data_IF_966310957802
#
_entry.id   IF_966310957802
#
_cell.length_a   1.000
_cell.length_b   1.000
_cell.length_c   1.000
_cell.angle_alpha   90.00
_cell.angle_beta   90.00
_cell.angle_gamma   90.00
#
_symmetry.space_group_name_H-M   'P 1'
#
loop_
_entity.id
_entity.type
_entity.pdbx_description
1 polymer ?
#
# COMPACT_ATOMS: atom_id res chain seq x y z
N UNK A 1 0.51 -4.67 7.22
CA UNK A 1 0.13 -3.65 6.68
C UNK A 1 0.88 -4.19 5.11
N UNK A 2 0.47 -3.32 3.85
CA UNK A 2 0.54 -3.64 2.62
C UNK A 2 1.78 -3.18 2.61
N UNK A 3 3.03 -2.62 2.90
CA UNK A 3 4.45 -2.83 2.71
C UNK A 3 5.01 -3.79 3.51
N UNK A 4 4.71 -4.46 4.30
CA UNK A 4 5.16 -5.86 5.26
C UNK A 4 5.13 -6.97 4.33
N UNK A 5 3.66 -6.46 3.82
CA UNK A 5 3.47 -7.72 2.31
C UNK A 5 4.32 -8.09 1.35
N UNK A 6 4.52 -6.62 0.61
CA UNK A 6 5.80 -6.42 -0.30
C UNK A 6 6.89 -7.42 0.13
N UNK A 7 7.72 -6.30 1.36
CA UNK A 7 8.96 -7.03 1.73
C UNK A 7 9.22 -8.25 2.57
N UNK A 8 7.65 -9.02 2.58
CA UNK A 8 7.53 -10.74 2.97
C UNK A 8 7.73 -11.18 1.71
N UNK A 9 7.32 -10.95 0.38
CA UNK A 9 7.54 -11.45 -0.82
C UNK A 9 8.44 -11.18 -1.53
N UNK A 10 8.52 -10.23 -1.79
CA UNK A 10 10.19 -9.95 -1.68
C UNK A 10 11.60 -10.63 -1.21
N UNK A 11 11.28 -11.02 -0.08
CA UNK A 11 12.03 -12.27 0.37
C UNK A 11 12.09 -13.14 0.22
N UNK A 12 11.04 -13.65 -0.08
CA UNK A 12 10.09 -14.94 -0.66
C UNK A 12 10.94 -15.47 -1.79
N UNK A 13 11.20 -14.13 -2.44
CA UNK A 13 11.42 -14.51 -4.19
C UNK A 13 12.84 -13.91 -4.38
N UNK A 14 13.71 -13.73 -3.04
CA UNK A 14 15.18 -13.32 -3.34
C UNK A 14 15.27 -12.44 -4.09
N UNK A 15 14.56 -11.23 -3.98
CA UNK A 15 14.67 -9.89 -4.78
C UNK A 15 15.41 -9.11 -4.34
N UNK A 16 16.04 -9.12 -2.77
CA UNK A 16 16.81 -8.17 -2.07
C UNK A 16 15.93 -7.22 -1.20
N UNK A 17 16.54 -6.35 -0.82
CA UNK A 17 15.86 -5.48 0.51
C UNK A 17 16.29 -3.95 -0.56
N UNK A 18 15.10 -2.82 -0.43
CA UNK A 18 14.00 -2.86 -0.17
C UNK A 18 12.78 -3.45 -0.65
N UNK A 19 12.07 -4.56 -0.05
CA UNK A 19 11.27 -5.53 -1.03
C UNK A 19 10.56 -4.51 -2.12
N UNK A 20 9.79 -3.55 -1.82
CA UNK A 20 9.55 -2.39 -2.64
C UNK A 20 9.52 -2.38 -4.29
N UNK A 21 10.52 -1.32 -3.88
CA UNK A 21 11.17 -1.50 -5.38
C UNK A 21 11.77 -2.51 -5.93
N UNK A 22 12.30 -3.49 -5.49
CA UNK A 22 12.61 -4.69 -5.81
C UNK A 22 11.84 -5.37 -6.36
N UNK A 23 10.36 -5.46 -5.79
CA UNK A 23 9.26 -6.48 -6.12
C UNK A 23 8.59 -5.76 -7.71
N UNK A 24 8.90 -4.26 -7.44
CA UNK A 24 7.83 -3.31 -8.42
C UNK A 24 9.05 -3.43 -9.72
N UNK A 25 10.39 -3.36 -9.97
CA UNK A 25 11.21 -4.05 -10.81
C UNK A 25 11.05 -5.08 -11.59
N UNK A 26 11.17 -6.33 -10.35
CA UNK A 26 10.47 -7.70 -11.37
C UNK A 26 9.07 -7.75 -12.10
N UNK A 27 8.28 -7.34 -11.17
CA UNK A 27 6.63 -7.33 -11.49
C UNK A 27 6.89 -6.46 -13.47
N UNK A 28 7.55 -5.40 -13.71
CA UNK A 28 7.47 -4.94 -14.52
C UNK A 28 8.03 -5.87 -15.93
N UNK A 29 8.56 -6.91 -15.45
CA UNK A 29 8.63 -7.83 -16.59
C UNK A 29 8.03 -9.05 -16.76
N UNK A 30 6.62 -9.10 -15.85
CA UNK A 30 6.03 -10.21 -15.78
C UNK A 30 4.38 -10.24 -15.92
N UNK A 31 3.47 -10.90 -16.30
CA UNK A 31 2.34 -11.13 -16.35
C UNK A 31 1.43 -10.92 -14.89
N UNK A 32 0.35 -9.76 -15.15
CA UNK A 32 -0.51 -9.71 -13.78
C UNK A 32 -1.52 -10.62 -13.75
N UNK A 33 -1.86 -11.10 -14.88
CA UNK A 33 -2.68 -12.30 -14.70
C UNK A 33 -2.15 -13.62 -14.46
N UNK A 34 -0.86 -13.86 -14.78
CA UNK A 34 -0.60 -15.34 -14.64
C UNK A 34 -0.70 -16.19 -13.53
N UNK A 35 -1.00 -15.73 -12.66
CA UNK A 35 -1.49 -16.20 -11.47
C UNK A 35 -2.69 -15.75 -10.62
N UNK A 36 -3.72 -16.51 -10.58
CA UNK A 36 -4.94 -16.05 -10.08
C UNK A 36 -4.47 -15.70 -8.11
N UNK A 37 -3.93 -14.77 -7.93
CA UNK A 37 -3.47 -14.73 -6.68
C UNK A 37 -5.05 -13.86 -5.61
N UNK A 38 -5.59 -14.57 -4.45
CA UNK A 38 -6.55 -13.84 -3.43
C UNK A 38 -6.71 -12.46 -3.31
N UNK A 39 -7.91 -12.07 -3.29
CA UNK A 39 -8.29 -10.14 -2.99
C UNK A 39 -8.52 -10.52 -1.66
N UNK A 40 -8.34 -10.50 -0.39
CA UNK A 40 -8.25 -10.62 0.67
C UNK A 40 -9.83 -9.39 1.28
N UNK A 41 -10.58 -9.55 2.10
CA UNK A 41 -11.42 -9.07 2.33
C UNK A 41 -12.16 -8.90 1.40
N UNK A 42 -12.49 -8.94 0.09
CA UNK A 42 -13.08 -8.29 -0.75
C UNK A 42 -14.72 -8.69 -1.11
N UNK A 43 -15.09 -9.98 -0.23
CA UNK A 43 -16.69 -10.51 -0.21
C UNK A 43 -17.48 -9.46 0.53
N UNK A 44 -18.54 -9.89 0.04
CA UNK A 44 -20.16 -9.27 0.46
C UNK A 44 -20.17 -9.29 2.16
N UNK A 45 -20.07 -9.99 3.17
CA UNK A 45 -19.55 -9.93 4.31
C UNK A 45 -18.55 -10.06 5.06
N UNK A 46 -17.61 -9.28 4.37
CA UNK A 46 -16.40 -8.89 4.61
C UNK A 46 -16.72 -6.79 5.22
N UNK A 47 -15.56 -6.91 6.00
CA UNK A 47 -15.35 -5.24 6.43
C UNK A 47 -14.89 -4.61 5.25
N UNK A 48 -16.08 -3.26 5.52
CA UNK A 48 -16.18 -2.91 4.08
C UNK A 48 -14.78 -1.94 3.27
N UNK A 49 -14.24 -1.29 4.70
CA UNK A 49 -13.08 -0.45 4.28
C UNK A 49 -11.46 -1.26 5.00
N UNK A 50 -11.98 -2.10 5.71
CA UNK A 50 -10.54 -2.53 6.18
C UNK A 50 -9.66 -3.69 5.27
N UNK A 51 -8.03 -4.21 5.64
CA UNK A 51 -7.65 -4.27 4.64
C UNK A 51 -7.02 -5.60 5.41
N UNK A 52 -6.57 -6.91 4.56
CA UNK A 52 -5.74 -8.51 4.90
C UNK A 52 -5.26 -8.42 3.43
N UNK A 53 -3.61 -8.65 3.84
CA UNK A 53 -2.89 -9.13 2.72
C UNK A 53 -2.29 -10.47 3.83
N UNK A 54 -2.30 -10.87 4.61
CA UNK A 54 -2.40 -12.13 5.34
C UNK A 54 -2.45 -13.45 4.41
N UNK A 55 -3.54 -13.90 3.49
CA UNK A 55 -4.22 -14.76 2.21
C UNK A 55 -3.13 -14.23 1.37
N UNK A 56 -3.04 -13.30 0.67
CA UNK A 56 -2.25 -13.57 -0.79
C UNK A 56 -0.84 -13.74 -0.42
N UNK A 57 -0.04 -13.21 1.23
CA UNK A 57 1.12 -14.08 1.40
C UNK A 57 1.31 -15.50 1.67
N UNK A 58 0.33 -16.03 1.60
CA UNK A 58 -0.02 -17.00 2.07
C UNK A 58 -0.34 -17.91 0.65
N UNK A 59 -0.90 -17.19 -0.27
CA UNK A 59 -0.88 -18.23 -1.68
C UNK A 59 0.43 -17.51 -2.33
N UNK A 60 1.16 -17.17 -2.25
CA UNK A 60 2.39 -16.62 -2.74
C UNK A 60 3.65 -17.51 -2.11
N UNK A 61 3.00 -18.15 -1.14
CA UNK A 61 4.32 -18.96 -0.36
C UNK A 61 4.11 -20.34 -0.70
N UNK A 62 3.04 -20.88 -0.82
CA UNK A 62 2.38 -21.67 -1.45
C UNK A 62 2.58 -22.31 -2.90
N UNK A 63 2.78 -20.78 -3.86
CA UNK A 63 2.73 -21.26 -5.44
C UNK A 63 4.69 -21.80 -5.39
N UNK A 64 4.98 -20.83 -4.39
CA UNK A 64 6.20 -20.35 -4.70
C UNK A 64 7.05 -22.14 -4.25
N UNK A 65 6.69 -22.98 -2.64
CA UNK A 65 6.46 -23.86 -2.37
C UNK A 65 6.15 -25.26 -3.33
N UNK A 66 5.59 -24.98 -3.78
CA UNK A 66 5.24 -26.15 -5.40
C UNK A 66 5.96 -26.37 -6.14
N UNK A 67 6.07 -24.54 -6.99
CA UNK A 67 7.45 -24.78 -7.80
C UNK A 67 8.55 -25.82 -7.86
N UNK A 68 9.25 -25.22 -5.81
CA UNK A 68 10.27 -25.88 -6.20
C UNK A 68 10.18 -27.42 -5.37
N UNK A 69 9.39 -28.25 -4.90
CA UNK A 69 9.17 -29.20 -4.61
C UNK A 69 8.59 -30.17 -6.05
N UNK A 70 7.97 -29.39 -7.43
CA UNK A 70 7.90 -30.04 -8.43
C UNK A 70 8.87 -29.97 -9.53
N UNK A 71 9.97 -29.25 -8.73
CA UNK A 71 11.44 -29.43 -9.59
C UNK A 71 10.71 -28.36 -10.75
N UNK A 72 10.04 -27.32 -10.53
CA UNK A 72 9.63 -26.42 -11.44
C UNK A 72 10.67 -24.60 -11.48
N UNK A 73 11.16 -24.66 -12.08
CA UNK A 73 11.47 -23.08 -11.85
C UNK A 73 10.22 -21.78 -11.58
N UNK A 74 10.79 -21.39 -10.42
CA UNK A 74 9.56 -19.98 -10.00
C UNK A 74 9.63 -18.47 -10.90
N UNK A 75 8.59 -18.62 -11.82
CA UNK A 75 8.28 -17.46 -12.81
C UNK A 75 8.00 -15.88 -11.57
N UNK A 76 9.65 -16.07 -11.42
CA UNK A 76 9.52 -14.92 -10.39
C UNK A 76 9.04 -13.27 -11.07
N UNK A 77 9.10 -13.20 -11.90
CA UNK A 77 8.61 -11.84 -12.71
C UNK A 77 7.05 -11.74 -12.53
N UNK A 78 6.54 -12.97 -13.14
CA UNK A 78 5.37 -13.14 -13.35
C UNK A 78 4.65 -13.42 -11.87
N UNK A 79 5.50 -14.03 -10.80
CA UNK A 79 5.23 -14.21 -8.88
C UNK A 79 4.84 -12.57 -8.87
N UNK A 80 5.52 -11.55 -9.33
CA UNK A 80 5.69 -10.37 -8.31
C UNK A 80 4.86 -9.68 -9.55
N UNK A 81 4.66 -9.52 -10.63
CA UNK A 81 3.05 -8.81 -11.16
C UNK A 81 2.24 -9.40 -10.58
N UNK A 82 2.10 -10.31 -10.70
CA UNK A 82 0.28 -11.20 -10.40
C UNK A 82 -0.13 -10.87 -8.34
N UNK A 83 0.79 -10.70 -8.10
CA UNK A 83 1.15 -10.25 -6.53
C UNK A 83 1.02 -9.01 -6.27
N UNK A 84 2.03 -7.80 -6.91
CA UNK A 84 1.90 -6.95 -6.99
C UNK A 84 0.23 -6.18 -7.59
N UNK A 85 -0.65 -6.60 -8.54
CA UNK A 85 -1.92 -6.72 -9.06
C UNK A 85 -2.77 -6.85 -8.08
N UNK A 86 -2.88 -8.15 -7.21
CA UNK A 86 -3.83 -8.73 -6.38
C UNK A 86 -3.55 -7.01 -5.15
N UNK A 87 -2.69 -6.94 -4.48
CA UNK A 87 -2.48 -5.88 -3.40
C UNK A 87 -2.88 -4.42 -4.21
N UNK A 88 -2.82 -3.92 -5.01
CA UNK A 88 -2.98 -2.72 -6.13
C UNK A 88 -4.51 -2.56 -6.15
N UNK A 89 -5.38 -3.77 -6.79
CA UNK A 89 -6.64 -4.01 -6.99
C UNK A 89 -7.24 -4.02 -5.54
N UNK A 90 -7.40 -4.69 -4.39
CA UNK A 90 -7.65 -4.46 -3.43
C UNK A 90 -7.50 -3.15 -2.52
N UNK A 91 -6.55 -2.29 -2.38
CA UNK A 91 -6.08 -1.01 -1.86
C UNK A 91 -7.22 0.08 -2.79
N UNK A 92 -7.16 -0.18 -3.80
CA UNK A 92 -7.64 1.13 -5.27
C UNK A 92 -9.37 0.59 -4.74
N UNK A 93 -9.64 -0.42 -5.30
CA UNK A 93 -10.84 -0.50 -5.15
C UNK A 93 -11.75 -0.21 -4.30
N UNK A 94 -11.01 -0.42 -2.71
CA UNK A 94 -11.97 -0.25 -1.15
C UNK A 94 -11.67 1.04 -0.93
N UNK A 95 -10.30 1.66 -1.85
CA UNK A 95 -9.97 3.53 -1.69
C UNK A 95 -11.58 4.23 -2.41
N UNK A 96 -11.38 3.67 -3.69
CA UNK A 96 -12.43 4.50 -4.36
C UNK A 96 -13.49 3.92 -3.81
N UNK A 97 -13.85 3.29 -3.40
CA UNK A 97 -15.49 3.14 -2.90
C UNK A 97 -15.93 3.53 -2.10
N UNK A 98 -14.67 4.30 -0.83
CA UNK A 98 -15.10 4.52 0.55
C UNK A 98 -14.96 6.20 0.01
N UNK A 99 -14.80 6.82 -1.41
CA UNK A 99 -14.98 8.15 -1.43
C UNK A 99 -16.52 8.17 -2.48
N UNK A 100 -16.68 7.11 -2.81
CA UNK A 100 -18.06 7.34 -3.80
C UNK A 100 -19.10 7.00 -2.87
N UNK A 101 -18.95 6.23 -1.25
CA UNK A 101 -20.16 5.96 -0.14
C UNK A 101 -19.80 7.20 0.80
N UNK A 102 -18.83 7.52 1.00
CA UNK A 102 -18.76 8.68 1.82
C UNK A 102 -19.46 10.03 0.88
N UNK A 103 -19.38 10.29 -0.30
CA UNK A 103 -19.68 11.45 -0.78
C UNK A 103 -18.09 12.14 -0.99
N UNK A 104 -17.05 12.06 -1.20
CA UNK A 104 -15.59 12.49 -1.19
C UNK A 104 -14.91 12.64 -2.62
N UNK A 105 -14.90 13.81 -2.93
CA UNK A 105 -14.25 13.86 -4.56
C UNK A 105 -13.15 13.86 -4.61
N UNK A 106 -12.11 13.64 -3.50
CA UNK A 106 -10.66 13.57 -3.53
C UNK A 106 -10.26 12.62 -2.27
N UNK A 107 -9.58 11.89 -3.61
CA UNK A 107 -8.26 10.47 -2.52
C UNK A 107 -7.08 11.15 -2.57
N UNK A 108 -6.29 11.15 -1.16
CA UNK A 108 -5.00 11.31 -1.42
C UNK A 108 -4.84 10.40 -0.42
N UNK A 109 -3.11 9.76 -1.42
CA UNK A 109 -2.30 8.97 -1.31
C UNK A 109 -1.38 9.19 -0.81
N UNK A 110 -0.85 8.29 0.81
CA UNK A 110 0.53 8.56 1.28
C UNK A 110 1.28 7.41 1.82
N UNK A 111 2.42 7.75 2.41
CA UNK A 111 3.42 5.72 2.66
C UNK A 111 4.05 5.24 1.61
N UNK A 112 5.27 4.57 1.78
CA UNK A 112 5.94 3.77 1.14
C UNK A 112 5.22 3.01 0.40
N UNK A 113 3.93 2.51 0.47
CA UNK A 113 3.63 1.73 -0.53
C UNK A 113 2.53 1.87 -1.88
N UNK A 114 2.64 3.59 -1.52
CA UNK A 114 2.15 4.60 -2.65
C UNK A 114 3.56 5.07 -4.09
N UNK A 115 4.33 4.85 -3.47
CA UNK A 115 5.53 4.45 -4.46
C UNK A 115 5.70 3.56 -5.77
N UNK A 116 4.97 2.49 -5.51
CA UNK A 116 4.32 1.47 -6.47
C UNK A 116 3.83 2.05 -7.24
N UNK A 117 4.24 1.34 -9.08
CA UNK A 117 3.98 2.11 -9.64
C UNK A 117 2.13 1.36 -9.87
N UNK A 118 2.03 0.17 -10.35
CA UNK A 118 1.11 -0.31 -10.29
C UNK A 118 -0.12 0.33 -9.60
N UNK A 119 -0.04 0.33 -8.32
CA UNK A 119 -1.24 1.15 -7.53
C UNK A 119 -1.61 2.68 -8.02
N UNK A 120 -0.44 3.18 -8.38
CA UNK A 120 -0.69 4.30 -8.64
C UNK A 120 -1.50 4.44 -9.88
N UNK A 121 -1.25 3.51 -11.24
CA UNK A 121 -1.84 3.70 -12.29
C UNK A 121 -3.11 3.24 -12.38
N UNK A 122 -3.61 1.97 -11.00
CA UNK A 122 -4.57 1.75 -10.85
C UNK A 122 -5.64 2.50 -10.13
N UNK A 123 -4.85 3.23 -9.19
CA UNK A 123 -5.75 4.37 -8.21
C UNK A 123 -5.99 5.64 -9.50
N UNK A 124 -5.20 6.28 -10.41
CA UNK A 124 -5.60 7.27 -11.26
C UNK A 124 -6.60 6.44 -12.48
N UNK A 125 -6.33 5.46 -12.65
CA UNK A 125 -7.41 4.85 -13.97
C UNK A 125 -8.69 5.01 -13.18
N UNK A 126 -8.89 4.51 -11.90
CA UNK A 126 -10.12 4.01 -10.88
C UNK A 126 -10.88 5.44 -10.45
N UNK A 127 -10.11 6.52 -10.53
CA UNK A 127 -10.35 7.74 -9.72
C UNK A 127 -11.18 8.53 -10.92
N UNK A 128 -9.91 8.76 -12.09
CA UNK A 128 -11.10 9.12 -13.18
C UNK A 128 -12.49 8.85 -13.72
N UNK A 129 -12.36 7.32 -14.01
CA UNK A 129 -13.63 6.69 -13.89
C UNK A 129 -14.44 7.04 -12.98
N UNK A 130 -14.35 7.52 -12.14
CA UNK A 130 -15.16 7.37 -10.92
C UNK A 130 -15.48 9.54 -10.62
N UNK A 131 -14.95 10.06 -11.38
CA UNK A 131 -14.74 11.50 -11.38
C UNK A 131 -14.13 11.96 -9.45
N UNK A 132 -13.23 10.80 -9.29
CA UNK A 132 -12.76 11.35 -7.98
C UNK A 132 -11.09 12.04 -8.63
N UNK A 133 -10.70 13.28 -7.45
CA UNK A 133 -9.54 13.90 -7.94
C UNK A 133 -8.64 13.42 -7.24
N UNK A 134 -7.51 12.84 -7.87
CA UNK A 134 -6.37 11.68 -7.36
C UNK A 134 -5.22 12.70 -6.73
N UNK A 135 -4.80 13.18 -5.47
CA UNK A 135 -3.25 13.43 -5.06
C UNK A 135 -2.46 12.30 -5.22
N UNK A 136 -1.57 12.48 -5.41
CA UNK A 136 -0.17 11.41 -4.91
C UNK A 136 1.06 12.32 -5.06
N UNK A 137 1.80 12.46 -3.45
CA UNK A 137 3.26 12.77 -3.76
C UNK A 137 4.21 12.31 -4.66
N UNK A 138 5.00 13.47 -4.80
CA UNK A 138 6.11 12.54 -5.45
C UNK A 138 7.09 11.86 -4.67
N UNK A 139 7.28 10.67 -5.51
CA UNK A 139 7.76 9.24 -4.93
C UNK A 139 8.96 9.09 -4.03
N UNK A 140 9.79 9.83 -3.79
CA UNK A 140 10.85 10.76 -3.12
C UNK A 140 10.07 10.81 -1.79
N UNK A 141 8.36 11.58 -1.45
CA UNK A 141 8.24 12.15 -0.11
C UNK A 141 6.98 10.77 -0.04
N UNK A 142 6.95 9.96 -0.49
CA UNK A 142 6.08 8.66 -0.39
C UNK A 142 6.48 8.05 1.23
N UNK A 143 8.03 7.74 1.52
CA UNK A 143 8.83 7.31 2.44
C UNK A 143 9.00 8.27 3.58
N UNK A 144 9.20 8.15 5.01
CA UNK A 144 9.51 8.49 5.97
C UNK A 144 10.76 9.79 5.71
N UNK A 145 10.42 10.61 5.64
CA UNK A 145 11.17 12.26 5.63
C UNK A 145 10.65 13.27 6.68
N UNK A 146 12.33 13.87 6.77
CA UNK A 146 12.08 15.20 7.82
C UNK A 146 11.14 16.46 7.19
N UNK A 147 11.30 16.01 6.02
CA UNK A 147 10.31 17.35 4.98
C UNK A 147 8.82 17.35 5.48
N UNK A 148 7.67 15.78 5.99
CA UNK A 148 6.91 16.07 6.06
C UNK A 148 6.53 16.40 7.59
N UNK A 149 7.34 16.00 8.32
CA UNK A 149 7.42 16.64 9.76
C UNK A 149 7.55 17.58 9.91
N UNK A 150 8.58 18.52 9.00
CA UNK A 150 8.54 19.79 9.02
C UNK A 150 7.43 20.83 8.69
N UNK A 151 6.94 20.09 7.49
CA UNK A 151 5.61 20.96 6.95
C UNK A 151 4.41 20.66 7.55
N UNK A 152 4.08 19.62 8.22
CA UNK A 152 3.18 19.03 9.46
C UNK A 152 3.14 20.21 10.83
N UNK A 153 4.69 20.37 11.48
CA UNK A 153 5.30 21.04 12.55
C UNK A 153 4.73 22.94 12.26
N UNK A 154 4.79 23.31 10.49
CA UNK A 154 4.64 24.67 10.22
C UNK A 154 3.22 24.87 10.47
N UNK A 155 2.46 23.96 9.89
CA UNK A 155 0.82 23.78 10.09
C UNK A 155 0.19 24.11 11.10
N UNK A 156 0.87 22.93 12.17
CA UNK A 156 0.16 22.87 13.22
C UNK A 156 0.68 24.25 14.22
N UNK A 157 2.03 25.00 13.96
CA UNK A 157 2.07 26.42 15.20
C UNK A 157 1.28 27.55 14.16
N UNK A 158 1.27 27.52 12.79
CA UNK A 158 0.42 28.74 12.05
C UNK A 158 -1.11 28.45 13.04
N UNK A 159 -1.48 27.36 13.32
CA UNK A 159 -3.00 26.80 13.57
C UNK A 159 -2.96 27.43 15.22
N UNK A 160 -1.98 28.08 15.40
CA UNK A 160 -2.28 28.47 17.08
C UNK A 160 -2.16 27.80 18.03
N UNK A 161 -1.14 26.10 17.74
CA UNK A 161 -0.80 25.16 18.68
C UNK A 161 0.45 25.44 19.56
N UNK A 162 0.06 25.40 21.02
CA UNK A 162 1.17 25.93 21.77
C UNK A 162 2.01 24.57 21.90
N UNK A 163 3.25 25.08 22.00
CA UNK A 163 4.83 23.69 21.89
C UNK A 163 4.60 22.71 22.96
N UNK A 164 4.26 21.17 23.13
CA UNK A 164 4.66 20.63 23.68
C UNK A 164 5.74 20.80 24.76
N UNK A 165 5.39 20.32 26.19
CA UNK A 165 6.36 20.21 27.10
C UNK A 165 8.08 19.66 26.72
N UNK A 166 9.50 19.85 26.97
CA UNK A 166 10.12 18.77 26.61
C UNK A 166 10.14 17.68 26.97
N UNK A 167 9.39 17.69 28.02
CA UNK A 167 9.34 16.18 28.35
C UNK A 167 8.25 14.91 28.27
N UNK A 168 7.41 15.11 26.55
CA UNK A 168 6.41 14.78 26.03
C UNK A 168 7.37 13.67 25.42
N UNK A 169 6.28 12.17 25.99
CA UNK A 169 7.15 10.89 25.55
C UNK A 169 6.58 10.51 23.97
N UNK A 170 7.00 9.85 23.10
CA UNK A 170 6.72 9.00 22.11
C UNK A 170 5.73 8.05 22.53
N UNK A 171 4.88 8.23 21.71
CA UNK A 171 3.47 7.26 21.80
C UNK A 171 3.06 6.56 20.55
N UNK A 172 3.86 5.30 20.42
CA UNK A 172 3.66 4.90 18.75
C UNK A 172 2.53 4.49 18.66
N UNK A 173 1.69 4.24 19.54
CA UNK A 173 0.01 3.73 19.72
C UNK A 173 -0.91 5.07 19.46
N UNK A 174 -0.56 6.18 19.33
CA UNK A 174 -1.26 7.37 19.36
C UNK A 174 -2.48 7.39 18.04
N UNK A 175 -3.54 7.70 18.65
CA UNK A 175 -5.32 7.63 17.52
C UNK A 175 -4.57 8.97 16.81
N UNK A 176 -5.18 9.04 15.82
CA UNK A 176 -5.07 10.03 14.34
C UNK A 176 -6.23 10.44 15.25
N UNK A 177 -7.15 10.17 15.86
CA UNK A 177 -8.41 11.01 15.89
C UNK A 177 -7.73 11.76 17.39
N UNK A 178 -7.14 11.81 17.94
CA UNK A 178 -6.42 12.26 19.11
C UNK A 178 -5.39 13.48 18.75
N UNK A 179 -4.68 12.90 17.98
CA UNK A 179 -3.40 14.24 17.40
C UNK A 179 -4.58 15.47 16.69
N UNK A 180 -5.88 15.65 16.15
CA UNK A 180 -6.24 16.18 15.58
C UNK A 180 -7.31 17.28 16.36
N UNK A 181 -7.66 17.13 18.02
CA UNK A 181 -7.73 17.67 18.91
C UNK A 181 -6.98 18.13 20.12
N UNK A 182 -5.62 18.35 19.63
CA UNK A 182 -4.40 18.78 20.46
C UNK A 182 -3.99 20.15 19.89
#
# INVERSE_FOLDING_TARGET
AAGEAFDKVARLLDLGFPGGPALDKAAAQGDPHAIEFPRGMTGPRDARYDFSFSGVKTAVARYVEKCRRDGVDVPIADVAASFQEAVADVLTLKAVRACIDLGVGTLVLGGGATANSRIRSLAQERCAAAGITLRVPKPRLCTDNGVMIATLGAHVIAGGAQPSPLTVATDPGLSVQVSQER
#
